data_IF_195483932090
#
_entry.id   IF_195483932090
#
_cell.length_a   1.000
_cell.length_b   1.000
_cell.length_c   1.000
_cell.angle_alpha   90.00
_cell.angle_beta   90.00
_cell.angle_gamma   90.00
#
_symmetry.space_group_name_H-M   'P 1'
#
loop_
_entity.id
_entity.type
_entity.pdbx_description
1 polymer ?
#
# COMPACT_ATOMS: atom_id res chain seq x y z
N UNK A 1 41.69 49.85 -27.96
CA UNK A 1 40.46 50.03 -27.60
C UNK A 1 40.60 48.46 -26.84
N UNK A 2 40.57 48.42 -25.18
CA UNK A 2 41.25 47.31 -24.20
C UNK A 2 39.75 46.98 -24.00
N UNK A 3 39.22 45.83 -24.41
CA UNK A 3 38.34 44.86 -23.66
C UNK A 3 38.56 44.12 -21.87
N UNK A 4 37.75 45.35 -20.95
CA UNK A 4 38.01 44.83 -19.49
C UNK A 4 37.12 43.79 -19.12
N UNK A 5 37.78 42.58 -19.47
CA UNK A 5 37.23 41.16 -18.65
C UNK A 5 37.09 41.42 -17.01
N UNK A 6 35.11 41.03 -16.86
CA UNK A 6 34.82 41.30 -15.53
C UNK A 6 34.86 39.65 -15.14
N UNK A 7 35.65 39.13 -14.34
CA UNK A 7 35.58 38.07 -13.86
C UNK A 7 34.96 37.97 -12.28
N UNK A 8 33.61 38.01 -12.73
CA UNK A 8 32.61 37.31 -11.30
C UNK A 8 33.16 35.95 -10.90
N UNK A 9 33.80 36.14 -9.33
CA UNK A 9 34.44 35.24 -8.60
C UNK A 9 32.73 35.11 -8.11
N UNK A 10 32.25 34.18 -8.66
CA UNK A 10 31.03 33.31 -7.30
C UNK A 10 31.88 32.62 -6.47
N UNK A 11 31.61 33.89 -5.28
CA UNK A 11 32.21 33.06 -4.03
C UNK A 11 30.53 32.25 -3.40
N UNK A 12 31.06 30.99 -3.61
CA UNK A 12 30.12 29.99 -2.92
C UNK A 12 29.86 30.20 -1.15
N UNK A 13 29.67 30.78 -0.90
CA UNK A 13 28.84 30.94 0.39
C UNK A 13 28.64 29.17 0.49
N UNK A 14 29.28 28.33 1.15
CA UNK A 14 28.79 27.47 1.88
C UNK A 14 28.50 27.29 3.07
N UNK A 15 27.00 27.92 3.13
CA UNK A 15 26.49 27.75 4.28
C UNK A 15 26.64 27.03 4.86
N UNK A 16 27.41 26.79 5.80
CA UNK A 16 27.74 25.39 7.10
C UNK A 16 26.07 25.54 7.67
N UNK A 17 25.38 24.39 7.11
CA UNK A 17 24.50 24.22 8.41
C UNK A 17 24.92 24.19 9.07
N UNK A 18 24.44 25.17 10.36
CA UNK A 18 25.23 25.44 11.79
C UNK A 18 23.64 24.39 12.61
N UNK A 19 24.95 23.10 13.10
CA UNK A 19 23.61 22.55 14.11
C UNK A 19 22.33 22.85 15.14
N UNK A 20 21.31 22.71 14.19
CA UNK A 20 20.12 23.42 15.31
C UNK A 20 20.24 22.66 16.70
N UNK A 21 20.82 23.31 17.64
CA UNK A 21 20.31 22.52 19.21
C UNK A 21 19.55 22.68 19.77
N UNK A 22 18.88 21.51 20.37
CA UNK A 22 17.67 21.76 20.70
C UNK A 22 18.17 21.40 22.38
N UNK A 23 17.11 21.96 23.37
CA UNK A 23 17.44 21.50 24.89
C UNK A 23 15.47 21.23 25.25
N UNK A 24 15.44 20.02 26.17
CA UNK A 24 13.92 19.58 25.84
C UNK A 24 14.61 19.67 28.00
N UNK A 25 13.33 20.77 28.28
CA UNK A 25 13.57 20.57 29.60
C UNK A 25 11.94 20.05 30.21
N UNK A 26 12.31 18.95 31.04
CA UNK A 26 10.92 18.00 30.96
C UNK A 26 10.46 17.84 32.63
N UNK A 27 9.54 18.17 32.70
CA UNK A 27 8.67 17.46 34.03
C UNK A 27 8.08 15.62 34.16
N UNK A 28 8.34 15.60 35.04
CA UNK A 28 7.28 14.15 34.96
C UNK A 28 6.72 13.81 36.46
N UNK A 29 5.97 13.44 36.14
CA UNK A 29 5.00 12.52 37.16
C UNK A 29 5.71 12.64 38.68
N UNK A 30 5.29 12.83 39.94
CA UNK A 30 6.03 12.55 41.07
C UNK A 30 5.93 10.67 41.55
N UNK A 31 7.41 10.71 41.42
CA UNK A 31 7.94 9.13 42.08
C UNK A 31 8.18 8.32 40.66
N UNK A 32 7.90 8.79 39.83
CA UNK A 32 8.50 8.50 37.85
C UNK A 32 10.07 8.44 38.12
N UNK A 33 11.23 7.57 37.90
CA UNK A 33 12.54 7.85 37.96
C UNK A 33 12.88 7.99 36.56
N UNK A 34 12.48 7.62 35.45
CA UNK A 34 12.95 7.56 34.45
C UNK A 34 11.76 7.82 32.91
N UNK A 35 12.19 8.42 32.20
CA UNK A 35 11.19 9.14 30.89
C UNK A 35 11.85 8.23 29.42
N UNK A 36 11.28 7.49 29.43
CA UNK A 36 11.51 7.16 27.98
C UNK A 36 10.62 8.19 26.47
N UNK A 37 12.01 7.97 25.42
CA UNK A 37 11.68 8.90 24.04
C UNK A 37 11.75 7.86 23.24
N UNK A 38 11.80 8.85 22.52
CA UNK A 38 12.38 8.01 20.47
C UNK A 38 11.97 9.20 19.58
N UNK A 39 12.74 9.42 18.53
CA UNK A 39 12.88 10.07 17.39
C UNK A 39 11.97 9.23 16.64
N UNK A 40 10.61 9.93 16.07
CA UNK A 40 9.80 9.45 15.36
C UNK A 40 9.92 9.04 13.76
N UNK A 41 11.37 9.38 13.62
CA UNK A 41 11.61 8.50 12.29
C UNK A 41 12.61 7.19 12.40
N UNK A 42 12.75 7.32 13.79
CA UNK A 42 13.55 5.82 14.11
C UNK A 42 12.90 4.93 15.05
N UNK A 43 12.96 3.80 15.11
CA UNK A 43 12.12 2.98 16.02
C UNK A 43 13.07 2.57 17.29
N UNK A 44 13.67 2.86 17.65
CA UNK A 44 14.78 2.96 18.78
C UNK A 44 13.95 3.51 19.72
N UNK A 45 13.75 3.37 21.35
CA UNK A 45 13.22 3.83 22.27
C UNK A 45 14.25 3.86 23.06
N UNK A 46 14.99 5.32 23.87
CA UNK A 46 15.64 5.29 24.90
C UNK A 46 15.53 6.11 26.23
N UNK A 47 16.33 6.58 26.70
CA UNK A 47 15.66 6.42 28.23
C UNK A 47 16.26 7.84 28.70
N UNK A 48 15.52 8.42 29.28
CA UNK A 48 16.51 9.53 30.61
C UNK A 48 15.84 9.57 31.75
N UNK A 49 17.07 9.66 32.95
CA UNK A 49 16.67 9.48 34.32
C UNK A 49 16.18 11.06 35.11
N UNK A 50 15.14 10.77 35.68
CA UNK A 50 14.43 11.78 36.37
C UNK A 50 15.27 12.67 37.18
N UNK A 51 15.55 13.43 37.95
CA UNK A 51 15.93 14.08 39.22
C UNK A 51 14.96 13.91 40.52
N UNK A 52 15.38 14.37 41.30
CA UNK A 52 14.97 14.06 43.04
C UNK A 52 13.92 14.59 42.82
N UNK A 53 13.77 16.35 42.69
CA UNK A 53 12.90 17.29 41.90
C UNK A 53 12.06 17.19 41.11
N UNK A 54 12.01 15.84 40.32
CA UNK A 54 11.37 15.11 39.13
C UNK A 54 11.31 16.21 37.59
N UNK A 55 12.39 16.70 37.72
CA UNK A 55 12.79 17.07 36.26
C UNK A 55 13.69 16.66 35.50
N UNK A 56 13.61 16.27 34.44
CA UNK A 56 14.64 16.02 33.15
C UNK A 56 15.15 16.73 32.11
N UNK A 57 16.52 16.76 31.31
CA UNK A 57 16.86 17.15 30.62
C UNK A 57 17.35 16.56 29.49
N UNK A 58 16.87 16.55 28.07
CA UNK A 58 17.35 16.11 26.90
C UNK A 58 17.99 17.48 26.01
N UNK A 59 19.27 16.85 25.37
CA UNK A 59 20.08 17.68 24.43
C UNK A 59 20.05 17.58 23.06
N UNK A 60 20.42 17.80 22.01
CA UNK A 60 20.65 17.32 20.58
C UNK A 60 20.53 18.19 19.27
N UNK A 61 20.70 17.25 18.26
CA UNK A 61 20.63 18.19 16.95
C UNK A 61 19.51 18.15 16.59
N UNK A 62 18.91 19.03 16.06
CA UNK A 62 17.40 18.87 15.58
C UNK A 62 16.92 18.45 14.34
N UNK A 63 18.12 18.50 13.11
CA UNK A 63 18.03 18.42 12.24
C UNK A 63 17.97 16.80 12.23
N UNK A 64 18.71 16.14 12.85
CA UNK A 64 18.60 14.79 13.13
C UNK A 64 17.59 14.43 13.50
N UNK A 65 16.69 14.72 14.57
CA UNK A 65 16.23 14.45 15.10
C UNK A 65 14.95 15.66 15.40
N UNK A 66 14.18 15.90 14.43
CA UNK A 66 12.84 17.14 14.30
C UNK A 66 11.82 17.30 15.02
N UNK A 67 11.80 15.11 15.58
CA UNK A 67 10.41 15.27 16.45
C UNK A 67 10.24 14.24 17.35
N UNK A 68 10.29 14.64 18.64
CA UNK A 68 10.25 13.84 19.62
C UNK A 68 8.67 13.23 20.25
N UNK A 69 8.78 11.62 20.54
CA UNK A 69 7.96 11.51 21.65
C UNK A 69 8.30 10.69 22.83
N UNK A 70 7.82 11.39 23.69
CA UNK A 70 8.00 11.29 25.45
C UNK A 70 7.02 10.52 25.75
N UNK A 71 7.39 9.51 27.07
CA UNK A 71 6.36 9.16 27.28
C UNK A 71 6.80 8.59 28.68
N UNK A 72 6.33 8.15 30.36
CA UNK A 72 6.75 7.63 31.30
C UNK A 72 6.50 5.98 31.05
N UNK A 73 6.30 5.41 30.29
CA UNK A 73 5.65 4.19 29.52
C UNK A 73 6.77 4.00 28.47
N UNK A 74 7.63 2.55 28.52
CA UNK A 74 8.47 2.25 27.81
C UNK A 74 7.64 1.70 26.46
N UNK A 75 6.44 1.59 26.34
CA UNK A 75 5.82 1.18 25.19
C UNK A 75 5.42 2.28 24.10
N UNK A 76 5.76 3.64 25.11
CA UNK A 76 5.25 4.76 24.64
C UNK A 76 3.68 5.65 24.55
N UNK A 77 2.78 4.35 24.72
CA UNK A 77 1.49 4.50 25.25
C UNK A 77 1.53 5.94 26.47
N UNK A 78 0.14 6.76 25.85
CA UNK A 78 -0.12 8.39 26.47
C UNK A 78 1.25 9.26 26.21
N UNK A 79 1.87 9.20 25.11
CA UNK A 79 3.16 10.06 24.99
C UNK A 79 2.47 11.51 24.37
N UNK A 80 3.77 12.41 24.95
CA UNK A 80 3.44 13.39 24.31
C UNK A 80 4.36 13.64 22.55
N UNK A 81 4.46 14.65 22.16
CA UNK A 81 4.98 14.54 20.85
C UNK A 81 5.58 15.83 21.32
N UNK A 82 7.02 16.50 20.80
CA UNK A 82 7.55 17.71 20.93
C UNK A 82 8.31 17.95 19.55
N UNK A 83 8.08 19.40 19.18
CA UNK A 83 8.93 19.29 17.62
C UNK A 83 10.16 20.37 18.69
N UNK A 84 11.35 19.90 18.06
CA UNK A 84 12.51 20.42 18.84
C UNK A 84 13.43 21.26 17.87
N UNK A 85 12.52 22.58 17.96
CA UNK A 85 12.98 23.78 17.40
C UNK A 85 13.60 24.83 18.05
N UNK A 86 14.44 24.91 19.25
CA UNK A 86 14.78 25.50 20.51
C UNK A 86 14.86 25.07 21.66
N UNK A 87 14.37 25.82 22.87
CA UNK A 87 14.39 25.22 23.83
C UNK A 87 12.60 25.38 24.52
N UNK A 88 12.27 23.92 24.75
CA UNK A 88 11.20 22.76 24.93
C UNK A 88 10.78 22.53 26.42
N UNK A 89 10.16 22.95 26.65
CA UNK A 89 9.22 22.63 27.95
C UNK A 89 8.12 21.40 27.61
N UNK A 90 8.34 20.32 28.41
CA UNK A 90 7.53 19.54 28.64
C UNK A 90 7.14 18.94 29.93
N UNK A 91 5.58 19.12 30.49
CA UNK A 91 5.44 18.93 31.32
C UNK A 91 4.22 17.78 31.07
N UNK A 92 4.67 16.76 31.41
CA UNK A 92 4.10 14.88 31.22
C UNK A 92 2.74 15.14 32.16
N UNK A 93 2.88 15.29 33.25
CA UNK A 93 1.53 15.32 34.53
C UNK A 93 0.26 16.05 33.65
N UNK A 94 0.57 17.14 32.83
CA UNK A 94 -0.63 18.16 32.72
C UNK A 94 -0.66 17.74 30.68
N UNK A 95 0.12 16.92 30.40
CA UNK A 95 0.42 16.57 28.92
C UNK A 95 0.64 17.87 28.41
N UNK A 96 1.34 18.79 28.45
CA UNK A 96 1.99 19.82 27.05
C UNK A 96 3.00 19.96 27.00
N UNK A 97 3.20 20.46 25.81
CA UNK A 97 4.35 21.03 25.30
C UNK A 97 4.28 22.63 24.94
N UNK A 98 5.40 22.99 25.49
CA UNK A 98 5.94 24.62 25.11
C UNK A 98 6.99 25.07 24.78
N UNK A 99 7.26 26.13 24.86
CA UNK A 99 8.73 27.45 24.34
C UNK A 99 8.18 27.19 23.11
N UNK A 100 8.15 27.12 22.34
CA UNK A 100 8.13 27.35 20.78
C UNK A 100 6.79 27.94 20.30
N UNK A 101 6.74 28.41 19.20
CA UNK A 101 5.19 28.76 18.46
C UNK A 101 4.93 27.42 18.08
N UNK A 102 5.70 26.22 16.97
CA UNK A 102 5.39 25.00 16.53
C UNK A 102 4.89 24.25 17.82
N UNK A 103 5.12 23.93 18.84
CA UNK A 103 4.63 23.50 19.90
C UNK A 103 3.77 23.99 20.56
N UNK A 104 3.82 25.29 20.72
CA UNK A 104 2.43 25.81 20.94
C UNK A 104 1.12 25.05 19.98
N UNK A 105 1.39 25.44 19.20
CA UNK A 105 0.47 25.06 18.01
C UNK A 105 0.13 23.63 17.80
N UNK A 106 1.32 22.58 18.10
CA UNK A 106 1.00 20.79 18.31
C UNK A 106 0.37 21.05 19.38
N UNK A 107 0.28 21.86 20.49
CA UNK A 107 0.00 21.40 21.81
C UNK A 107 -1.51 21.53 22.05
N UNK A 108 -2.18 22.34 21.11
CA UNK A 108 -3.91 22.89 21.06
C UNK A 108 -4.59 21.86 19.93
N UNK A 109 -3.69 20.93 19.58
CA UNK A 109 -4.17 19.63 18.69
C UNK A 109 -4.36 18.48 19.64
N UNK A 110 -2.97 18.43 20.27
CA UNK A 110 -2.75 16.99 20.57
C UNK A 110 -3.26 17.11 22.13
N UNK A 111 -4.00 17.98 22.43
CA UNK A 111 -4.03 17.90 24.05
C UNK A 111 -5.17 17.23 23.83
N UNK A 112 -6.06 17.83 22.91
CA UNK A 112 -7.47 17.64 22.44
C UNK A 112 -7.73 15.96 21.88
N UNK A 113 -6.68 15.69 21.24
CA UNK A 113 -6.75 13.96 21.05
C UNK A 113 -6.50 13.53 22.10
N UNK A 114 -5.24 13.45 22.97
CA UNK A 114 -4.40 12.91 23.79
C UNK A 114 -6.02 12.94 24.85
N UNK A 115 -6.90 13.19 24.93
CA UNK A 115 -8.18 13.14 25.58
C UNK A 115 -9.25 12.12 25.04
N UNK A 116 -9.36 12.42 23.52
CA UNK A 116 -10.08 11.18 22.99
C UNK A 116 -9.24 9.89 22.85
N UNK A 117 -8.18 9.60 22.97
CA UNK A 117 -7.15 8.26 22.90
C UNK A 117 -8.02 7.04 23.62
N UNK A 118 -7.77 7.40 24.91
CA UNK A 118 -8.47 6.72 25.56
C UNK A 118 -9.85 5.87 25.69
N UNK A 119 -10.64 6.59 24.87
CA UNK A 119 -12.16 6.11 25.34
C UNK A 119 -12.17 5.18 23.60
N UNK A 120 -10.83 5.55 22.64
CA UNK A 120 -11.56 5.06 21.34
C UNK A 120 -10.47 3.69 21.86
N UNK A 121 -9.38 3.62 22.56
CA UNK A 121 -8.55 2.55 22.59
C UNK A 121 -9.34 1.48 23.65
N UNK A 122 -10.35 1.92 24.49
CA UNK A 122 -11.44 1.51 25.72
C UNK A 122 -12.65 0.90 24.20
N UNK A 123 -13.03 1.23 23.57
CA UNK A 123 -13.92 0.89 22.38
C UNK A 123 -13.18 -0.12 21.67
N UNK A 124 -11.92 -0.22 21.01
CA UNK A 124 -11.51 -1.47 20.54
C UNK A 124 -10.91 -2.41 20.90
N UNK A 125 -11.30 -2.33 22.62
CA UNK A 125 -11.14 -3.30 23.66
C UNK A 125 -12.08 -4.25 23.15
N UNK A 126 -13.51 -3.53 23.42
CA UNK A 126 -14.84 -4.03 23.53
C UNK A 126 -15.15 -4.58 22.29
N UNK A 127 -14.96 -3.78 20.99
CA UNK A 127 -15.35 -4.72 20.03
C UNK A 127 -14.55 -6.27 19.58
N UNK A 128 -12.53 -6.27 20.16
CA UNK A 128 -11.63 -7.08 20.06
C UNK A 128 -12.85 -8.35 21.28
N UNK A 129 -13.18 -8.03 22.09
CA UNK A 129 -14.21 -9.13 22.79
C UNK A 129 -15.30 -9.47 22.06
N UNK A 130 -15.88 -9.03 21.72
CA UNK A 130 -17.37 -9.08 21.19
C UNK A 130 -16.69 -10.08 19.99
N UNK A 131 -16.13 -9.80 18.72
CA UNK A 131 -15.57 -10.85 17.60
C UNK A 131 -14.99 -11.78 18.66
N UNK A 132 -14.17 -11.87 19.66
CA UNK A 132 -13.71 -13.16 20.39
C UNK A 132 -14.79 -14.29 20.70
N UNK A 133 -15.97 -13.83 21.36
CA UNK A 133 -17.03 -14.34 22.00
C UNK A 133 -17.91 -14.93 20.60
N UNK A 134 -17.48 -14.39 19.31
CA UNK A 134 -18.49 -14.94 18.11
C UNK A 134 -20.09 -14.11 17.86
N UNK A 135 -19.73 -12.61 18.24
CA UNK A 135 -20.61 -11.98 18.76
C UNK A 135 -20.44 -10.48 17.32
N UNK A 136 -19.71 -11.13 16.28
CA UNK A 136 -20.31 -9.57 15.50
C UNK A 136 -21.67 -9.77 14.73
N UNK A 137 -22.02 -9.13 14.73
CA UNK A 137 -23.17 -8.48 13.72
C UNK A 137 -24.37 -8.52 14.53
N UNK A 138 -24.07 -8.54 15.82
CA UNK A 138 -25.14 -7.90 16.79
C UNK A 138 -25.27 -6.76 16.85
N UNK A 139 -26.63 -6.14 17.23
CA UNK A 139 -27.08 -5.04 17.83
C UNK A 139 -25.93 -3.83 18.27
N UNK A 140 -25.18 -4.60 19.47
CA UNK A 140 -24.58 -4.43 20.20
C UNK A 140 -23.07 -4.23 19.90
N UNK A 141 -22.77 -4.99 18.76
CA UNK A 141 -21.79 -4.89 18.18
C UNK A 141 -21.36 -3.92 17.49
N UNK A 142 -22.73 -3.83 16.54
CA UNK A 142 -23.02 -2.81 15.37
C UNK A 142 -22.95 -1.27 16.15
N UNK A 143 -23.36 -1.20 17.41
CA UNK A 143 -23.85 0.56 18.47
C UNK A 143 -22.18 0.22 18.71
N UNK A 144 -20.93 -0.60 18.99
CA UNK A 144 -20.15 -0.26 19.66
C UNK A 144 -19.31 -0.03 17.88
N UNK A 145 -19.45 -0.71 17.03
CA UNK A 145 -18.63 -0.06 15.86
C UNK A 145 -18.82 1.45 14.96
N UNK A 146 -20.32 1.06 15.66
CA UNK A 146 -20.44 3.35 15.11
C UNK A 146 -19.91 4.10 16.24
N UNK A 147 -20.02 4.08 17.00
CA UNK A 147 -19.33 5.09 17.88
C UNK A 147 -17.72 4.81 17.91
N UNK A 148 -17.12 4.24 17.84
CA UNK A 148 -15.55 3.78 17.88
C UNK A 148 -15.51 4.74 15.84
N UNK A 149 -16.16 4.51 15.13
CA UNK A 149 -16.14 5.22 13.51
C UNK A 149 -16.72 7.18 14.14
N UNK A 150 -17.49 6.75 14.57
CA UNK A 150 -17.23 8.58 15.45
C UNK A 150 -16.28 8.94 16.18
N UNK A 151 -15.95 8.09 16.91
CA UNK A 151 -14.53 8.72 17.73
C UNK A 151 -13.45 8.73 16.84
N UNK A 152 -13.22 7.95 15.78
CA UNK A 152 -12.30 8.27 14.97
C UNK A 152 -12.22 9.49 13.97
N UNK A 153 -13.43 9.31 13.45
CA UNK A 153 -13.88 10.46 12.74
C UNK A 153 -13.46 11.93 13.12
N UNK A 154 -14.29 11.93 14.84
CA UNK A 154 -13.40 13.23 15.20
C UNK A 154 -11.83 13.76 15.86
N UNK A 155 -11.35 12.75 15.56
CA UNK A 155 -9.69 12.64 15.44
C UNK A 155 -9.71 13.43 14.36
N UNK A 156 -9.55 12.35 13.33
CA UNK A 156 -9.52 13.02 11.70
C UNK A 156 -9.60 14.23 11.62
N UNK A 157 -11.28 14.53 12.03
CA UNK A 157 -11.28 15.86 11.61
C UNK A 157 -10.36 17.57 12.54
N UNK A 158 -9.96 17.13 13.54
CA UNK A 158 -8.85 17.73 14.17
C UNK A 158 -7.70 17.76 13.43
N UNK A 159 -7.14 16.41 13.67
CA UNK A 159 -5.87 16.80 12.10
C UNK A 159 -6.12 17.52 11.18
N UNK A 160 -7.28 17.31 10.20
CA UNK A 160 -7.57 18.28 8.72
C UNK A 160 -7.59 19.45 9.58
N UNK A 161 -8.33 19.89 10.96
CA UNK A 161 -8.50 21.59 10.86
C UNK A 161 -7.68 21.85 11.26
N UNK A 162 -6.06 21.33 11.99
CA UNK A 162 -5.06 21.81 12.35
C UNK A 162 -4.17 22.08 10.73
N UNK A 163 -4.17 21.29 10.23
CA UNK A 163 -3.48 21.29 8.82
C UNK A 163 -3.87 22.64 7.93
N UNK A 164 -5.34 22.52 7.64
CA UNK A 164 -5.68 23.59 7.47
C UNK A 164 -5.72 25.19 7.87
N UNK A 165 -5.74 25.23 9.18
CA UNK A 165 -5.88 26.60 10.05
C UNK A 165 -3.73 27.23 9.73
N UNK A 166 -3.24 26.08 9.69
CA UNK A 166 -1.71 26.16 9.71
C UNK A 166 -0.86 25.83 9.19
N UNK A 167 -1.41 25.82 7.60
CA UNK A 167 -0.66 24.62 6.65
C UNK A 167 0.92 24.85 6.41
N UNK A 168 1.51 26.10 7.42
CA UNK A 168 2.81 26.41 6.73
C UNK A 168 3.58 25.64 8.69
N UNK A 169 2.63 25.32 9.46
CA UNK A 169 2.96 25.05 10.84
C UNK A 169 3.65 23.42 10.59
N UNK A 170 5.05 23.14 10.47
CA UNK A 170 6.02 22.34 10.72
C UNK A 170 5.26 20.79 11.44
N UNK A 171 4.93 21.61 12.54
CA UNK A 171 3.87 20.66 14.17
C UNK A 171 2.83 20.01 13.74
N UNK A 172 2.42 19.96 12.12
CA UNK A 172 1.60 19.63 11.96
C UNK A 172 1.95 17.95 11.12
N UNK A 173 3.46 17.82 11.18
CA UNK A 173 3.78 16.26 10.75
C UNK A 173 3.91 15.05 11.70
N UNK A 174 3.94 15.39 13.25
CA UNK A 174 3.62 14.33 13.74
C UNK A 174 2.25 14.04 14.08
N UNK A 175 1.56 14.93 14.38
CA UNK A 175 0.20 14.48 14.09
C UNK A 175 -0.33 14.14 12.66
N UNK A 176 0.03 14.56 11.79
CA UNK A 176 -0.07 13.29 10.43
C UNK A 176 -0.06 12.43 10.14
N UNK A 177 1.41 11.99 10.99
CA UNK A 177 2.28 10.56 11.09
C UNK A 177 1.25 9.65 11.94
N UNK A 178 0.73 10.21 13.37
CA UNK A 178 0.00 8.95 14.20
C UNK A 178 -1.18 9.18 13.65
N UNK A 179 -1.78 9.95 13.40
CA UNK A 179 -3.04 10.11 13.43
C UNK A 179 -3.68 10.46 11.76
N UNK A 180 -2.76 10.25 10.85
CA UNK A 180 -3.06 10.56 9.57
C UNK A 180 -3.98 9.15 8.76
N UNK A 181 -3.67 7.75 9.41
CA UNK A 181 -4.22 6.90 9.07
C UNK A 181 -5.61 6.68 9.25
N UNK A 182 -6.27 7.33 10.04
CA UNK A 182 -7.72 7.55 10.65
C UNK A 182 -8.65 8.41 9.47
N UNK A 183 -7.91 9.01 8.82
CA UNK A 183 -8.46 9.30 7.15
C UNK A 183 -8.69 8.71 5.97
N UNK A 184 -9.35 9.55 5.45
CA UNK A 184 -10.20 8.20 4.28
C UNK A 184 -8.72 8.54 3.15
N UNK A 185 -8.50 7.40 2.03
CA UNK A 185 -7.32 7.87 1.25
C UNK A 185 -7.47 9.14 0.34
N UNK A 186 -8.70 9.34 -0.24
CA UNK A 186 -9.00 10.27 -0.63
C UNK A 186 -8.60 12.12 0.46
N UNK A 187 -8.63 11.63 0.99
CA UNK A 187 -8.38 13.07 1.69
C UNK A 187 -7.46 13.13 2.39
N UNK A 188 -6.37 12.00 2.11
CA UNK A 188 -5.03 12.00 2.30
C UNK A 188 -4.49 12.84 1.02
N UNK A 189 -4.91 11.99 0.07
CA UNK A 189 -4.38 12.59 -1.67
C UNK A 189 -4.40 13.96 -1.71
N UNK A 190 -5.76 14.65 -1.17
CA UNK A 190 -5.78 15.95 -1.30
C UNK A 190 -5.40 16.55 -0.25
N UNK A 191 -4.87 16.45 1.08
CA UNK A 191 -3.81 16.94 2.31
C UNK A 191 -2.19 17.33 1.35
N UNK A 192 -1.61 16.14 0.83
CA UNK A 192 -0.83 15.94 0.18
C UNK A 192 -0.74 16.96 -1.04
N UNK A 193 -1.77 17.13 -1.93
CA UNK A 193 -1.54 18.17 -2.82
C UNK A 193 -1.87 19.48 -2.43
N UNK A 194 -2.25 19.22 -0.82
CA UNK A 194 -2.59 21.02 -0.50
C UNK A 194 -0.61 21.54 -0.63
N UNK A 195 0.50 20.89 -0.06
CA UNK A 195 1.34 21.48 -0.21
C UNK A 195 2.15 22.21 0.82
N UNK A 196 1.12 21.32 2.09
CA UNK A 196 1.01 21.80 3.48
C UNK A 196 2.53 21.92 4.12
N UNK A 197 3.39 23.14 4.88
CA UNK A 197 5.19 22.55 4.99
C UNK A 197 5.19 21.44 5.79
N UNK A 198 4.67 20.56 6.24
CA UNK A 198 4.54 19.77 7.10
C UNK A 198 5.00 18.60 6.12
N UNK A 199 4.17 18.34 5.25
CA UNK A 199 4.59 17.30 4.26
C UNK A 199 5.53 17.21 2.95
N UNK A 200 6.48 18.07 3.25
CA UNK A 200 7.50 18.02 3.19
C UNK A 200 9.31 17.98 4.02
N UNK A 201 8.74 17.38 5.49
CA UNK A 201 9.64 17.22 6.09
C UNK A 201 10.16 15.48 5.71
N UNK A 202 10.98 15.74 6.56
CA UNK A 202 11.93 14.29 6.48
C UNK A 202 11.13 12.99 6.86
N UNK A 203 10.14 13.09 8.03
CA UNK A 203 9.06 12.61 8.92
C UNK A 203 7.75 11.90 7.74
N UNK A 204 7.52 12.79 6.79
CA UNK A 204 6.43 12.33 5.85
C UNK A 204 6.28 12.23 4.49
N UNK A 205 8.31 12.46 4.07
CA UNK A 205 8.63 12.02 2.59
C UNK A 205 8.05 11.39 2.36
N UNK A 206 8.68 9.62 3.02
CA UNK A 206 8.39 8.43 2.96
C UNK A 206 6.96 8.11 2.48
N UNK A 207 5.79 8.64 2.98
CA UNK A 207 4.35 8.66 2.72
C UNK A 207 4.12 9.48 1.25
N UNK A 208 4.72 10.32 1.44
CA UNK A 208 4.52 11.94 0.26
C UNK A 208 4.78 10.97 -1.17
N UNK A 209 6.10 10.39 -0.71
CA UNK A 209 6.62 9.22 -2.49
C UNK A 209 5.77 8.16 -2.27
N UNK A 210 5.33 7.13 -1.75
CA UNK A 210 4.45 6.41 -1.56
C UNK A 210 3.43 6.61 -2.33
N UNK A 211 2.74 7.73 -1.75
CA UNK A 211 1.64 8.05 -2.85
C UNK A 211 1.16 8.79 -4.23
N UNK A 212 2.61 9.36 -4.14
CA UNK A 212 3.26 9.86 -5.79
C UNK A 212 3.15 8.61 -6.39
N UNK A 213 4.31 7.30 -6.26
CA UNK A 213 4.33 6.37 -6.92
C UNK A 213 3.08 6.32 -7.19
N UNK A 214 2.18 5.75 -6.33
CA UNK A 214 1.24 5.15 -6.78
C UNK A 214 0.26 5.83 -7.48
N UNK A 215 0.18 7.07 -7.11
CA UNK A 215 -0.77 7.78 -8.11
C UNK A 215 -0.15 7.48 -9.92
N UNK A 216 0.96 7.72 -9.74
CA UNK A 216 1.40 7.37 -10.97
C UNK A 216 1.44 5.75 -11.38
N UNK A 217 1.62 5.17 -10.67
CA UNK A 217 1.13 3.72 -10.89
C UNK A 217 -0.77 3.38 -11.47
N UNK A 218 -1.56 4.14 -10.79
CA UNK A 218 -3.08 4.57 -11.01
C UNK A 218 -3.02 5.10 -12.48
N UNK A 219 -2.71 6.00 -13.06
CA UNK A 219 -2.24 7.01 -14.54
C UNK A 219 -2.24 5.44 -15.32
N UNK A 220 -1.08 4.41 -15.14
CA UNK A 220 -1.15 3.30 -16.21
C UNK A 220 -2.15 2.44 -16.38
N UNK A 221 -2.62 2.38 -15.70
CA UNK A 221 -4.36 1.17 -15.80
C UNK A 221 -5.44 2.07 -15.83
N UNK A 222 -5.54 2.93 -16.38
CA UNK A 222 -6.90 3.97 -16.98
C UNK A 222 -7.38 3.21 -18.37
N UNK A 223 -8.58 3.42 -18.67
CA UNK A 223 -8.96 2.72 -19.62
C UNK A 223 -8.42 3.60 -20.69
N UNK A 224 -7.97 2.71 -21.74
CA UNK A 224 -7.22 3.41 -23.11
C UNK A 224 -5.51 2.62 -22.94
N UNK A 225 -5.29 3.02 -21.97
CA UNK A 225 -3.71 2.89 -21.50
C UNK A 225 -3.39 1.10 -22.30
N UNK A 226 -2.06 1.33 -22.29
CA UNK A 226 -1.38 -0.22 -22.36
C UNK A 226 -1.10 -0.78 -21.10
N UNK A 227 -1.00 -2.18 -21.13
CA UNK A 227 -1.32 -2.77 -19.95
C UNK A 227 0.62 -3.20 -19.70
N UNK A 228 1.23 -3.08 -18.95
CA UNK A 228 2.24 -2.81 -18.34
C UNK A 228 2.92 -4.70 -18.27
N UNK A 229 4.21 -5.09 -18.91
CA UNK A 229 4.54 -6.36 -18.78
C UNK A 229 5.19 -6.54 -17.55
N UNK A 230 5.12 -7.96 -17.15
CA UNK A 230 5.79 -8.42 -16.01
C UNK A 230 5.72 -9.59 -15.97
N UNK A 231 7.31 -10.29 -15.68
CA UNK A 231 7.33 -11.52 -15.40
C UNK A 231 7.34 -12.02 -14.03
N UNK A 232 6.84 -12.84 -13.68
CA UNK A 232 6.12 -13.75 -12.66
C UNK A 232 6.06 -15.32 -12.62
N UNK A 233 6.15 -15.81 -11.50
CA UNK A 233 6.28 -17.20 -11.90
C UNK A 233 4.55 -18.34 -11.57
N UNK A 234 5.02 -19.49 -12.23
CA UNK A 234 3.47 -20.20 -12.67
C UNK A 234 3.42 -21.14 -11.33
N UNK A 235 2.85 -21.85 -10.59
CA UNK A 235 2.81 -22.69 -9.58
C UNK A 235 3.83 -23.83 -9.59
N UNK A 236 4.32 -24.33 -10.93
CA UNK A 236 5.03 -25.01 -10.93
C UNK A 236 6.64 -24.49 -11.12
N UNK A 237 6.46 -23.07 -10.84
CA UNK A 237 8.28 -22.59 -10.73
C UNK A 237 8.57 -21.97 -12.03
N UNK A 238 7.87 -22.34 -13.42
CA UNK A 238 8.20 -21.57 -14.79
C UNK A 238 8.29 -20.14 -14.64
N UNK A 239 8.94 -19.37 -15.16
CA UNK A 239 8.66 -18.35 -15.47
C UNK A 239 7.68 -17.83 -16.63
N UNK A 240 6.56 -17.30 -16.35
CA UNK A 240 5.57 -16.19 -17.39
C UNK A 240 5.61 -14.73 -17.43
N UNK A 241 5.04 -14.39 -18.60
CA UNK A 241 4.78 -12.98 -18.52
C UNK A 241 3.69 -12.35 -19.01
N UNK A 242 2.73 -11.49 -18.31
CA UNK A 242 1.75 -11.06 -18.66
C UNK A 242 1.41 -10.44 -20.28
N UNK A 243 2.55 -10.34 -21.17
CA UNK A 243 2.46 -10.76 -22.35
C UNK A 243 2.83 -12.05 -22.80
N UNK A 244 2.65 -12.96 -22.54
CA UNK A 244 2.35 -14.09 -23.20
C UNK A 244 0.70 -14.66 -22.92
N UNK A 245 -0.73 -13.51 -22.51
CA UNK A 245 -1.49 -14.05 -22.63
C UNK A 245 -2.54 -12.61 -22.84
N UNK A 246 -1.79 -11.30 -22.68
CA UNK A 246 -2.59 -10.15 -22.81
C UNK A 246 -1.91 -9.90 -24.43
N UNK A 247 -2.40 -8.87 -25.28
CA UNK A 247 -2.67 -8.24 -26.60
C UNK A 247 -2.03 -9.48 -27.51
N UNK A 248 -2.69 -10.97 -26.89
CA UNK A 248 -2.91 -11.96 -28.29
C UNK A 248 -4.12 -12.44 -28.85
N UNK A 249 -5.23 -11.25 -29.31
CA UNK A 249 -6.19 -11.26 -29.62
C UNK A 249 -7.60 -11.83 -29.19
N UNK A 250 -7.69 -12.21 -27.59
CA UNK A 250 -8.38 -12.27 -26.45
C UNK A 250 -8.57 -11.18 -25.46
N UNK A 251 -10.03 -11.05 -24.98
CA UNK A 251 -9.80 -10.46 -23.81
C UNK A 251 -9.16 -11.37 -22.22
N UNK A 252 -8.60 -10.16 -21.64
CA UNK A 252 -7.91 -11.08 -20.37
C UNK A 252 -8.21 -10.38 -19.66
N UNK A 253 -9.05 -10.92 -17.63
CA UNK A 253 -9.25 -10.27 -16.76
C UNK A 253 -8.02 -10.97 -16.22
N UNK A 254 -7.19 -10.01 -15.94
CA UNK A 254 -5.81 -10.22 -14.75
C UNK A 254 -6.33 -9.99 -13.09
N UNK A 255 -6.75 -11.09 -12.52
CA UNK A 255 -7.14 -10.78 -10.97
C UNK A 255 -6.70 -10.99 -10.34
N UNK A 256 -6.33 -10.00 -9.24
CA UNK A 256 -5.50 -9.62 -8.31
C UNK A 256 -5.68 -10.27 -6.88
N UNK A 257 -5.40 -11.33 -6.49
CA UNK A 257 -6.10 -12.17 -5.30
C UNK A 257 -5.24 -12.45 -4.19
N UNK A 258 -5.45 -13.39 -3.37
CA UNK A 258 -5.04 -14.21 -2.28
C UNK A 258 -5.17 -15.18 -1.48
N UNK A 259 -5.03 -15.98 -1.80
CA UNK A 259 -5.74 -17.66 -0.68
C UNK A 259 -6.20 -17.19 0.90
N UNK A 260 -5.31 -16.44 1.11
CA UNK A 260 -6.43 -15.53 2.43
C UNK A 260 -6.86 -14.55 2.46
N UNK A 261 -7.30 -13.81 1.29
CA UNK A 261 -8.35 -13.13 1.14
C UNK A 261 -9.85 -13.47 0.83
N UNK A 262 -10.53 -13.31 2.18
CA UNK A 262 -12.08 -14.06 2.25
C UNK A 262 -12.76 -13.31 1.55
N UNK A 263 -12.73 -11.98 1.00
CA UNK A 263 -13.60 -11.06 -0.45
C UNK A 263 -13.14 -11.82 -1.54
N UNK A 264 -12.18 -12.06 -1.92
CA UNK A 264 -11.28 -12.65 -3.05
C UNK A 264 -11.97 -14.23 -3.36
N UNK A 265 -12.26 -14.84 -1.90
CA UNK A 265 -12.62 -16.39 -2.09
C UNK A 265 -13.98 -16.38 -2.23
N UNK A 266 -15.01 -16.00 -1.86
CA UNK A 266 -16.01 -15.09 -1.96
C UNK A 266 -16.73 -14.69 -3.33
N UNK A 267 -16.03 -14.42 -4.45
CA UNK A 267 -15.89 -13.89 -5.53
C UNK A 267 -15.74 -15.04 -6.55
N UNK A 268 -14.30 -15.72 -6.51
CA UNK A 268 -14.34 -16.92 -7.06
C UNK A 268 -15.41 -17.61 -8.23
N UNK A 269 -16.95 -18.07 -7.16
CA UNK A 269 -17.51 -18.70 -8.03
C UNK A 269 -18.23 -17.90 -9.07
N UNK A 270 -18.32 -16.54 -9.25
CA UNK A 270 -18.75 -15.72 -10.47
C UNK A 270 -17.83 -15.85 -10.93
N UNK A 271 -16.37 -15.34 -11.30
CA UNK A 271 -15.54 -15.19 -11.75
C UNK A 271 -15.13 -16.38 -12.46
N UNK A 272 -15.12 -18.28 -11.64
CA UNK A 272 -14.94 -19.45 -12.01
C UNK A 272 -16.39 -19.42 -13.81
N UNK A 273 -17.78 -19.15 -13.28
CA UNK A 273 -18.87 -19.29 -14.22
C UNK A 273 -18.53 -18.28 -15.16
N UNK A 274 -17.82 -16.66 -15.44
CA UNK A 274 -17.40 -15.76 -16.25
C UNK A 274 -16.49 -17.04 -16.89
N UNK A 275 -15.48 -17.47 -16.82
CA UNK A 275 -14.70 -18.36 -17.53
C UNK A 275 -15.24 -19.21 -18.00
N UNK A 276 -16.06 -19.96 -17.53
CA UNK A 276 -17.07 -21.50 -18.12
C UNK A 276 -17.52 -20.97 -19.47
N UNK A 277 -18.35 -19.68 -19.17
CA UNK A 277 -19.05 -19.13 -19.90
C UNK A 277 -18.13 -18.40 -21.51
N UNK A 278 -17.61 -18.12 -21.17
CA UNK A 278 -16.77 -17.60 -22.07
C UNK A 278 -15.42 -17.64 -22.56
N UNK A 279 -15.02 -18.67 -22.15
CA UNK A 279 -13.51 -19.02 -22.56
C UNK A 279 -13.12 -19.45 -24.17
N UNK A 280 -14.06 -20.41 -24.11
CA UNK A 280 -14.43 -20.73 -25.54
C UNK A 280 -14.34 -19.75 -26.78
N UNK A 281 -15.39 -18.51 -26.38
CA UNK A 281 -15.32 -17.55 -27.35
C UNK A 281 -14.15 -16.68 -27.08
N UNK A 282 -12.73 -16.82 -26.60
CA UNK A 282 -11.97 -15.86 -26.53
C UNK A 282 -11.51 -15.23 -25.24
N UNK A 283 -12.02 -15.74 -23.97
CA UNK A 283 -11.76 -14.89 -23.08
C UNK A 283 -10.56 -15.29 -21.81
N UNK A 284 -9.65 -15.18 -21.62
CA UNK A 284 -8.82 -15.53 -20.60
C UNK A 284 -8.90 -14.78 -19.44
N UNK A 285 -8.48 -15.47 -18.49
CA UNK A 285 -8.14 -15.19 -17.15
C UNK A 285 -6.94 -15.42 -16.65
N UNK A 286 -6.16 -14.02 -16.25
CA UNK A 286 -4.63 -14.41 -15.32
C UNK A 286 -4.64 -14.15 -13.79
N UNK A 287 -4.86 -15.17 -13.01
CA UNK A 287 -4.86 -14.69 -11.62
C UNK A 287 -3.57 -14.46 -11.42
N UNK A 288 -3.37 -13.46 -10.50
CA UNK A 288 -2.11 -12.71 -9.71
C UNK A 288 -1.83 -12.76 -8.52
N UNK A 289 -1.45 -13.77 -7.71
CA UNK A 289 -1.43 -14.05 -6.23
C UNK A 289 -0.61 -12.88 -6.00
N UNK A 290 -0.94 -12.33 -4.77
CA UNK A 290 0.07 -11.73 -3.23
C UNK A 290 -0.01 -12.84 -2.12
N UNK A 291 0.00 -13.97 -2.41
CA UNK A 291 0.53 -14.93 -1.44
C UNK A 291 2.17 -14.84 -1.15
N UNK A 292 2.46 -14.77 0.55
CA UNK A 292 3.66 -15.42 0.41
C UNK A 292 4.07 -16.55 1.09
N UNK A 293 3.09 -17.75 1.03
CA UNK A 293 3.14 -18.98 1.02
C UNK A 293 3.15 -19.77 0.17
N UNK A 294 4.10 -20.29 -1.11
CA UNK A 294 3.74 -21.34 -2.31
C UNK A 294 2.37 -22.43 -1.67
N UNK A 295 2.79 -22.89 -0.77
CA UNK A 295 1.67 -24.08 -0.65
C UNK A 295 0.10 -23.56 -0.51
N UNK A 296 -0.18 -22.68 0.77
CA UNK A 296 -0.95 -21.88 0.95
C UNK A 296 -1.89 -21.36 -0.45
N UNK A 297 -1.30 -20.59 -1.38
CA UNK A 297 -1.52 -20.65 -2.96
C UNK A 297 -1.58 -21.51 -3.58
N UNK A 298 -0.80 -22.80 -3.98
CA UNK A 298 -1.27 -23.96 -4.79
C UNK A 298 -2.70 -24.60 -3.96
N UNK A 299 -2.55 -24.63 -2.78
CA UNK A 299 -3.37 -25.29 -2.29
C UNK A 299 -4.91 -24.50 -2.47
N UNK A 300 -4.80 -23.32 -2.44
CA UNK A 300 -6.03 -22.51 -2.92
C UNK A 300 -6.61 -22.95 -4.08
N UNK A 301 -5.99 -22.87 -5.29
CA UNK A 301 -6.14 -22.91 -6.57
C UNK A 301 -6.84 -24.27 -6.69
N UNK A 302 -6.09 -25.48 -5.69
CA UNK A 302 -6.86 -27.18 -6.05
C UNK A 302 -7.72 -26.99 -5.42
N UNK A 303 -8.17 -26.69 -4.40
CA UNK A 303 -9.40 -26.59 -3.75
C UNK A 303 -10.50 -25.84 -4.18
N UNK A 304 -10.60 -24.45 -4.84
CA UNK A 304 -11.14 -24.26 -5.52
C UNK A 304 -11.40 -24.37 -7.04
N UNK A 305 -10.57 -25.20 -7.34
CA UNK A 305 -10.49 -25.86 -9.00
C UNK A 305 -10.28 -24.62 -9.59
N UNK A 306 -9.38 -23.53 -9.47
CA UNK A 306 -9.18 -22.70 -10.44
C UNK A 306 -8.57 -23.16 -11.79
N UNK A 307 -8.93 -23.23 -12.67
CA UNK A 307 -8.27 -24.16 -14.29
C UNK A 307 -8.01 -22.78 -15.42
N UNK A 308 -7.15 -21.21 -14.66
CA UNK A 308 -6.99 -20.88 -15.94
C UNK A 308 -5.36 -20.78 -15.14
N UNK A 309 -4.40 -19.83 -15.79
CA UNK A 309 -2.99 -19.57 -15.70
C UNK A 309 -3.17 -18.53 -14.40
N UNK A 310 -2.10 -18.95 -13.25
CA UNK A 310 -1.85 -18.26 -12.12
C UNK A 310 -0.63 -18.23 -12.38
N UNK A 311 -0.10 -17.04 -11.78
CA UNK A 311 1.22 -16.21 -11.70
C UNK A 311 1.48 -15.71 -9.61
N UNK A 312 2.77 -15.42 -9.32
CA UNK A 312 3.14 -14.91 -8.84
C UNK A 312 4.82 -14.69 -8.23
N UNK A 313 4.88 -13.89 -7.30
CA UNK A 313 6.05 -13.77 -6.83
C UNK A 313 6.35 -14.17 -5.33
N UNK A 314 5.57 -14.45 -4.96
CA UNK A 314 5.22 -15.09 -3.45
C UNK A 314 6.16 -13.62 -2.66
N UNK A 315 5.86 -12.67 -2.56
CA UNK A 315 6.36 -11.24 -1.71
C UNK A 315 5.32 -10.50 -1.25
N UNK A 316 4.11 -11.32 -1.40
CA UNK A 316 2.86 -10.62 -0.54
C UNK A 316 2.57 -9.19 -0.73
N UNK A 317 2.59 -8.49 0.09
CA UNK A 317 2.23 -6.81 -0.38
C UNK A 317 3.10 -6.14 -1.38
N UNK A 318 4.53 -6.57 -0.79
CA UNK A 318 5.71 -6.08 -1.68
C UNK A 318 5.75 -6.75 -3.27
N UNK A 319 4.77 -7.33 -3.65
CA UNK A 319 4.71 -7.76 -5.02
C UNK A 319 4.95 -6.68 -5.76
N UNK A 320 5.70 -7.01 -7.21
CA UNK A 320 6.31 -6.26 -8.35
C UNK A 320 5.03 -5.62 -8.54
N UNK A 321 4.17 -6.48 -8.75
CA UNK A 321 2.82 -6.65 -10.18
C UNK A 321 2.16 -5.33 -9.17
N UNK A 322 1.81 -5.58 -8.00
CA UNK A 322 1.09 -5.21 -7.31
C UNK A 322 1.87 -3.31 -7.04
N UNK A 323 2.51 -3.09 -6.87
CA UNK A 323 3.52 -2.23 -6.75
C UNK A 323 3.15 -1.45 -8.74
N UNK A 324 3.56 -2.15 -9.60
CA UNK A 324 3.57 -1.84 -10.86
C UNK A 324 2.16 -0.96 -11.43
N UNK A 325 1.12 -1.94 -10.67
CA UNK A 325 -0.51 -1.06 -11.37
C UNK A 325 -0.86 -1.02 -9.89
N UNK A 326 -0.32 -0.11 -9.04
CA UNK A 326 -0.82 0.74 -8.01
C UNK A 326 -1.73 -0.24 -7.12
N UNK A 327 -1.47 -1.32 -7.18
CA UNK A 327 -2.66 -2.42 -6.30
C UNK A 327 -2.62 -2.54 -4.58
N UNK A 328 -3.29 -1.47 -4.28
CA UNK A 328 -3.28 -1.39 -2.70
C UNK A 328 -4.37 -2.27 -1.65
N UNK A 329 -5.28 -2.66 -2.67
CA UNK A 329 -6.19 -3.27 -2.09
C UNK A 329 -6.51 -4.90 -2.65
N UNK A 330 -7.18 -5.76 -1.86
CA UNK A 330 -7.80 -7.14 -2.96
C UNK A 330 -9.41 -7.56 -2.76
N UNK A 331 -9.78 -8.24 -3.44
CA UNK A 331 -9.39 -8.05 -4.96
C UNK A 331 -9.45 -7.47 -6.08
N UNK A 332 -8.83 -7.06 -6.66
CA UNK A 332 -8.82 -6.05 -8.12
C UNK A 332 -8.59 -6.56 -9.27
N UNK A 333 -9.21 -5.84 -10.55
CA UNK A 333 -8.84 -6.88 -11.49
C UNK A 333 -8.37 -5.34 -12.85
N UNK A 334 -8.02 -5.90 -13.63
CA UNK A 334 -7.85 -5.46 -14.58
C UNK A 334 -8.37 -6.05 -15.80
N UNK A 335 -9.38 -5.43 -16.90
CA UNK A 335 -9.95 -6.38 -18.05
C UNK A 335 -9.21 -5.90 -19.08
N UNK A 336 -8.52 -6.50 -19.43
CA UNK A 336 -7.71 -6.01 -20.75
C UNK A 336 -8.14 -6.23 -22.54
N UNK A 337 -8.18 -5.40 -23.46
CA UNK A 337 -8.70 -6.23 -24.81
C UNK A 337 -7.55 -6.38 -25.39
N UNK A 338 -8.19 -7.20 -26.71
CA UNK A 338 -7.48 -8.26 -27.83
C UNK A 338 -6.27 -7.40 -28.14
N UNK A 339 -6.22 -6.31 -28.32
CA UNK A 339 -4.85 -5.53 -28.51
C UNK A 339 -3.79 -5.28 -27.08
N UNK A 340 -4.35 -5.25 -25.93
CA UNK A 340 -3.54 -4.81 -25.01
C UNK A 340 -3.38 -3.95 -24.22
N UNK A 341 -5.01 -2.88 -24.59
CA UNK A 341 -5.38 -1.75 -23.74
C UNK A 341 -6.38 -2.72 -22.97
N UNK A 342 -6.26 -1.40 -21.49
CA UNK A 342 -6.75 -1.58 -20.22
C UNK A 342 -8.37 -1.07 -20.92
N UNK A 343 -9.08 -1.58 -20.80
CA UNK A 343 -10.59 -1.89 -21.02
C UNK A 343 -11.72 -1.15 -20.07
N UNK A 344 -10.83 -1.41 -18.63
CA UNK A 344 -11.67 -1.14 -17.48
C UNK A 344 -10.71 -1.79 -15.70
N UNK A 345 -10.67 -0.84 -14.92
CA UNK A 345 -10.52 -1.52 -13.85
C UNK A 345 -10.72 -1.70 -12.35
N UNK A 346 -10.91 -2.58 -11.20
CA UNK A 346 -11.00 -2.51 -10.63
C UNK A 346 -13.18 -2.82 -10.47
N UNK A 347 -13.46 -3.50 -11.46
CA UNK A 347 -14.74 -4.41 -12.14
C UNK A 347 -14.93 -5.35 -11.14
N UNK A 348 -16.05 -5.79 -10.20
CA UNK A 348 -16.68 -6.72 -9.55
C UNK A 348 -18.14 -7.29 -9.67
N UNK A 349 -18.27 -8.47 -8.98
CA UNK A 349 -19.89 -8.60 -9.25
C UNK A 349 -20.54 -8.15 -10.42
N UNK A 350 -21.10 -8.01 -10.27
CA UNK A 350 -22.63 -7.24 -11.46
C UNK A 350 -21.67 -6.82 -12.49
N UNK A 351 -20.96 -5.69 -11.96
CA UNK A 351 -20.58 -4.58 -12.85
C UNK A 351 -19.30 -5.52 -14.08
N UNK A 352 -18.85 -6.61 -13.21
CA UNK A 352 -17.43 -7.31 -14.10
C UNK A 352 -18.73 -7.88 -15.16
N UNK A 353 -19.33 -9.06 -14.49
CA UNK A 353 -20.72 -9.72 -15.55
C UNK A 353 -21.47 -9.08 -16.71
N UNK A 354 -21.30 -7.70 -16.17
CA UNK A 354 -22.05 -6.70 -17.35
C UNK A 354 -21.34 -6.36 -18.31
N UNK A 355 -20.10 -6.41 -17.96
CA UNK A 355 -19.12 -5.64 -18.57
C UNK A 355 -18.63 -6.16 -19.59
N UNK A 356 -18.28 -7.76 -19.01
CA UNK A 356 -17.77 -8.82 -20.22
C UNK A 356 -19.25 -9.31 -20.99
N UNK A 357 -20.67 -9.31 -20.19
CA UNK A 357 -21.29 -9.72 -21.84
C UNK A 357 -21.22 -8.30 -22.93
N UNK A 358 -21.46 -7.26 -22.36
CA UNK A 358 -21.40 -6.22 -23.46
C UNK A 358 -19.95 -6.22 -24.11
N UNK A 359 -18.74 -6.81 -23.49
CA UNK A 359 -18.15 -6.87 -24.66
C UNK A 359 -18.12 -8.29 -25.60
N UNK A 360 -18.78 -9.19 -25.04
CA UNK A 360 -19.15 -10.26 -25.86
C UNK A 360 -20.19 -10.45 -26.89
N UNK A 361 -21.34 -9.43 -26.60
CA UNK A 361 -22.21 -8.96 -26.97
C UNK A 361 -22.01 -8.41 -28.64
N UNK A 362 -21.03 -7.71 -28.44
CA UNK A 362 -20.40 -6.23 -29.39
C UNK A 362 -19.26 -7.04 -30.87
N UNK A 363 -18.73 -7.82 -29.77
CA UNK A 363 -17.59 -8.64 -31.14
C UNK A 363 -18.66 -9.52 -32.09
N UNK A 364 -18.21 -9.12 -33.39
CA UNK A 364 -18.08 -9.89 -34.16
C UNK A 364 -17.47 -11.69 -34.35
N UNK A 365 -18.46 -12.68 -34.54
CA UNK A 365 -18.45 -14.24 -34.22
C UNK A 365 -16.87 -14.18 -34.60
N UNK A 366 -15.43 -14.35 -33.81
CA UNK A 366 -14.38 -15.15 -34.20
C UNK A 366 -14.46 -16.12 -34.42
N UNK A 367 -14.69 -16.16 -35.81
CA UNK A 367 -14.58 -17.68 -36.27
C UNK A 367 -13.16 -18.79 -36.39
N UNK A 368 -13.34 -19.48 -35.15
CA UNK A 368 -12.64 -20.07 -35.13
C UNK A 368 -10.93 -20.59 -35.91
N UNK A 369 -10.45 -20.60 -36.60
CA UNK A 369 -9.22 -20.56 -37.63
C UNK A 369 -8.70 -22.08 -36.62
N UNK A 370 -9.31 -22.79 -37.24
CA UNK A 370 -8.77 -24.19 -36.99
C UNK A 370 -7.40 -24.36 -37.98
N UNK A 371 -6.43 -24.57 -37.25
CA UNK A 371 -5.51 -24.97 -38.31
C UNK A 371 -5.40 -25.83 -39.06
N UNK A 372 -5.51 -25.56 -40.57
CA UNK A 372 -5.81 -26.84 -41.57
C UNK A 372 -4.55 -28.02 -41.36
N UNK A 373 -5.68 -29.42 -40.91
CA UNK A 373 -4.21 -30.40 -41.26
C UNK A 373 -3.80 -30.41 -42.70
N UNK A 374 -2.63 -30.36 -42.90
CA UNK A 374 -1.90 -30.82 -44.25
C UNK A 374 -2.42 -32.01 -44.25
N UNK A 375 -2.96 -32.14 -45.48
CA UNK A 375 -3.10 -33.20 -45.65
C UNK A 375 -2.68 -33.42 -46.90
N UNK A 376 -1.55 -34.06 -46.92
CA UNK A 376 -0.29 -34.11 -48.30
C UNK A 376 -0.44 -35.42 -48.77
N UNK A 377 -1.45 -35.59 -49.42
CA UNK A 377 -1.75 -36.75 -50.46
C UNK A 377 -0.88 -36.60 -52.13
N UNK A 378 0.30 -37.10 -51.97
CA UNK A 378 0.71 -37.26 -53.30
C UNK A 378 1.00 -38.70 -53.56
N UNK A 379 -0.08 -38.87 -54.77
CA UNK A 379 0.16 -40.58 -55.63
C UNK A 379 1.38 -40.08 -55.73
N UNK A 380 1.91 -41.53 -55.93
CA UNK A 380 3.24 -41.83 -56.77
C UNK A 380 3.21 -43.53 -56.70
N UNK A 381 3.21 -43.97 -58.01
CA UNK A 381 3.31 -45.02 -58.38
C UNK A 381 4.21 -46.01 -58.36
N UNK A 382 3.63 -47.23 -58.37
CA UNK A 382 4.36 -48.91 -58.15
C UNK A 382 5.46 -48.83 -59.09
N UNK A 383 6.33 -49.93 -58.29
CA UNK A 383 7.33 -50.33 -58.83
C UNK A 383 7.89 -51.44 -58.28
N UNK A 384 7.71 -52.57 -58.30
CA UNK A 384 7.73 -54.10 -57.93
C UNK A 384 9.22 -54.57 -58.14
N UNK A 385 10.04 -54.72 -56.82
CA UNK A 385 11.28 -55.51 -57.04
C UNK A 385 11.30 -56.43 -56.01
N UNK A 386 11.74 -57.51 -56.33
CA UNK A 386 11.98 -58.93 -55.84
C UNK A 386 12.87 -58.87 -54.80
N UNK A 387 12.59 -59.67 -53.41
CA UNK A 387 13.20 -60.85 -52.34
C UNK A 387 15.29 -60.88 -52.55
N UNK A 388 15.53 -61.08 -51.77
CA UNK A 388 15.82 -62.39 -51.21
C UNK A 388 16.23 -61.91 -49.86
N UNK A 389 16.59 -63.38 -48.95
CA UNK A 389 17.31 -62.97 -47.55
C UNK A 389 18.44 -63.72 -46.83
N UNK A 390 18.95 -62.81 -46.12
CA UNK A 390 20.21 -63.43 -45.50
C UNK A 390 20.48 -63.58 -43.96
N UNK A 391 20.33 -63.69 -43.64
CA UNK A 391 21.20 -64.46 -42.04
C UNK A 391 22.23 -63.64 -41.32
N UNK A 392 21.98 -62.99 -40.27
CA UNK A 392 22.78 -63.78 -39.48
C UNK A 392 23.69 -63.61 -38.47
N UNK A 393 23.75 -63.52 -36.98
CA UNK A 393 25.06 -64.14 -36.44
C UNK A 393 25.34 -62.99 -35.39
N UNK A 394 24.89 -63.07 -34.57
CA UNK A 394 25.58 -62.44 -32.84
C UNK A 394 26.58 -62.08 -32.58
N UNK A 395 26.80 -61.32 -31.97
CA UNK A 395 27.15 -60.87 -30.79
C UNK A 395 27.11 -59.86 -29.72
#
# INVERSE_FOLDING_TARGET
MKKMLFSMAFAALALGASAQQYVVKGKATPGQSVVYYRNLQSNNVDSVKVGKDGTFTLQGDAQQQPFLQLSEQRDLNNSLVAVLDGTVTVDLPTSTVSGTTENALLNNTQSVVAKKVPGIIALVSQLKQYQAEGKVGTPEFKALADQYEQAVKAVGALVKKSLKDYPEAVSNAPLFYLYGSLLEEEEIQALIASKAACFSTPLLQPLVDQFAHRAEAMKSHQPGSQFKDIALQTPQGATKRLSDYCGKGNYVLVDFWASWCGPCRAEMPRVKALYEKYHSKGFEIVGVSLDNDKAAWTGAIQRMNLTWPHLSDLKGWQSEAAALYGISSIPATLLIDPQGKIVAFGLRGDQLDAKVAELYANAPDVQTTTPDAVTGATKGEHSAGKARPGKGVRK
#
